data_IF_465513202605
#
_entry.id   IF_465513202605
#
_cell.length_a   1.000
_cell.length_b   1.000
_cell.length_c   1.000
_cell.angle_alpha   90.00
_cell.angle_beta   90.00
_cell.angle_gamma   90.00
#
_symmetry.space_group_name_H-M   'P 1'
#
loop_
_entity.id
_entity.type
_entity.pdbx_description
1 polymer ?
#
# COMPACT_ATOMS: atom_id res chain seq x y z
N UNK A 1 13.75 11.96 -11.76
CA UNK A 1 13.96 9.89 -11.77
C UNK A 1 13.67 9.38 -10.86
N UNK A 2 12.86 8.36 -10.82
CA UNK A 2 12.77 7.48 -9.43
C UNK A 2 13.60 6.44 -9.60
N UNK A 3 13.37 5.94 -8.56
CA UNK A 3 14.32 4.52 -8.59
C UNK A 3 12.87 3.13 -9.01
N UNK A 4 12.98 2.00 -9.60
CA UNK A 4 12.82 1.09 -9.70
C UNK A 4 12.69 0.08 -8.39
N UNK A 5 11.81 -0.11 -7.53
CA UNK A 5 11.63 -1.11 -6.57
C UNK A 5 11.03 -2.69 -7.03
N UNK A 6 12.42 -3.64 -7.29
CA UNK A 6 12.05 -5.22 -7.45
C UNK A 6 12.89 -6.01 -6.14
N UNK A 7 11.33 -6.69 -5.41
CA UNK A 7 12.06 -7.54 -4.32
C UNK A 7 11.57 -8.91 -4.76
N UNK A 8 13.02 -10.12 -4.20
CA UNK A 8 12.72 -11.22 -5.16
C UNK A 8 13.03 -12.09 -3.72
N UNK A 9 12.20 -12.63 -3.00
CA UNK A 9 11.76 -13.13 -1.83
C UNK A 9 11.45 -14.84 -2.24
N UNK A 10 12.45 -15.94 -1.57
CA UNK A 10 12.07 -17.55 -2.37
C UNK A 10 11.38 -17.43 -0.63
N UNK A 11 9.82 -18.62 -1.63
CA UNK A 11 9.16 -19.49 -0.01
C UNK A 11 9.17 -20.47 -0.39
N UNK A 12 9.57 -21.43 1.34
CA UNK A 12 9.80 -22.83 1.60
C UNK A 12 8.14 -23.44 1.82
N UNK A 13 8.32 -24.65 1.57
CA UNK A 13 7.71 -25.50 1.71
C UNK A 13 5.83 -25.00 1.63
N UNK A 14 4.94 -26.09 2.34
CA UNK A 14 3.52 -25.39 2.14
C UNK A 14 3.71 -24.20 3.02
N UNK A 15 3.64 -23.60 3.69
CA UNK A 15 3.66 -22.46 4.61
C UNK A 15 3.78 -20.99 3.82
N UNK A 16 3.12 -20.83 2.92
CA UNK A 16 2.89 -19.49 2.46
C UNK A 16 1.73 -18.93 3.01
N UNK A 17 0.75 -19.78 4.08
CA UNK A 17 -0.35 -19.02 3.95
C UNK A 17 -0.62 -17.61 4.60
N UNK A 18 0.12 -17.33 5.37
CA UNK A 18 0.51 -16.01 6.42
C UNK A 18 0.98 -14.94 5.19
N UNK A 19 1.78 -15.18 4.48
CA UNK A 19 1.96 -13.90 3.36
C UNK A 19 0.53 -14.49 1.91
N UNK A 20 -0.13 -15.47 1.75
CA UNK A 20 -1.46 -15.52 0.77
C UNK A 20 -2.38 -14.71 2.01
N UNK A 21 -2.84 -14.82 3.23
CA UNK A 21 -3.65 -14.31 3.98
C UNK A 21 -3.35 -12.42 3.97
N UNK A 22 -1.79 -12.12 4.11
CA UNK A 22 -1.20 -10.39 3.78
C UNK A 22 -1.95 -9.75 2.33
N UNK A 23 -1.48 -10.66 1.29
CA UNK A 23 -1.85 -10.55 -0.18
C UNK A 23 -3.11 -10.26 -0.49
N UNK A 24 -4.41 -11.21 -0.21
CA UNK A 24 -5.34 -11.09 -0.44
C UNK A 24 -6.43 -10.90 0.13
N UNK A 25 -5.91 -10.18 1.38
CA UNK A 25 -6.44 -9.42 2.62
C UNK A 25 -7.12 -10.19 3.61
N UNK A 26 -6.81 -11.05 3.76
CA UNK A 26 -7.93 -12.10 4.78
C UNK A 26 -7.18 -11.65 5.86
N UNK A 27 -6.21 -11.00 6.55
CA UNK A 27 -5.76 -9.99 7.82
C UNK A 27 -5.59 -8.38 7.32
N UNK A 28 -6.23 -7.74 7.65
CA UNK A 28 -5.86 -6.79 7.61
C UNK A 28 -4.19 -5.71 8.06
N UNK A 29 -3.03 -5.51 7.92
CA UNK A 29 -1.95 -5.07 8.29
C UNK A 29 -2.40 -3.77 8.76
N UNK A 30 -1.50 -3.32 9.62
CA UNK A 30 -1.67 -1.88 10.14
C UNK A 30 -1.61 -0.63 9.87
N UNK A 31 -0.45 -0.79 8.56
CA UNK A 31 -0.30 -0.32 7.62
C UNK A 31 -1.16 0.30 6.69
N UNK A 32 -2.12 -0.77 6.50
CA UNK A 32 -3.35 -0.50 5.11
C UNK A 32 -4.17 0.34 5.74
N UNK A 33 -4.93 1.61 4.68
CA UNK A 33 -5.71 2.16 5.03
C UNK A 33 -6.91 1.37 4.55
N UNK A 34 -8.06 0.82 5.69
CA UNK A 34 -9.15 0.31 5.08
C UNK A 34 -10.05 0.81 4.20
N UNK A 35 -10.16 1.97 4.25
CA UNK A 35 -11.04 2.75 3.17
C UNK A 35 -10.74 2.60 1.78
N UNK A 36 -9.19 2.52 1.69
CA UNK A 36 -8.58 2.20 0.02
C UNK A 36 -8.77 0.77 -0.58
N UNK A 37 -8.71 -0.39 0.34
CA UNK A 37 -8.73 -1.55 0.08
C UNK A 37 -9.83 -1.88 -1.03
N UNK A 38 -10.68 -0.87 -1.40
CA UNK A 38 -11.20 -1.80 -2.71
C UNK A 38 -10.87 -1.09 -3.80
N UNK A 39 -9.58 -0.52 -3.41
CA UNK A 39 -8.95 -0.08 -4.59
C UNK A 39 -7.81 -0.98 -5.32
N UNK A 40 -7.67 -2.33 -4.49
CA UNK A 40 -6.84 -3.03 -4.89
C UNK A 40 -7.41 -4.07 -6.07
N UNK A 41 -6.42 -4.63 -6.56
CA UNK A 41 -6.72 -5.41 -8.34
C UNK A 41 -6.10 -6.63 -8.23
N UNK A 42 -6.62 -7.55 -8.49
CA UNK A 42 -6.43 -9.11 -8.68
C UNK A 42 -5.58 -8.90 -10.31
N UNK A 43 -4.69 -8.92 -10.96
CA UNK A 43 -4.46 -9.08 -12.09
C UNK A 43 -3.95 -10.00 -12.89
N UNK A 44 -4.15 -11.30 -12.31
CA UNK A 44 -4.11 -12.56 -12.53
C UNK A 44 -5.11 -13.64 -12.47
N UNK A 45 -6.41 -13.76 -13.35
CA UNK A 45 -6.76 -14.82 -12.99
C UNK A 45 -6.69 -16.50 -12.85
N UNK A 46 -7.48 -16.65 -11.57
CA UNK A 46 -7.00 -17.96 -11.19
C UNK A 46 -7.89 -18.99 -12.17
N UNK A 47 -7.45 -20.48 -12.27
CA UNK A 47 -7.90 -21.10 -12.88
C UNK A 47 -9.46 -21.90 -12.52
N UNK A 48 -9.95 -22.39 -13.22
CA UNK A 48 -11.48 -22.76 -12.51
C UNK A 48 -11.07 -23.95 -11.59
N UNK A 49 -11.67 -23.95 -10.23
CA UNK A 49 -11.69 -24.53 -9.43
C UNK A 49 -10.25 -24.12 -8.10
N UNK A 50 -9.78 -23.00 -8.44
CA UNK A 50 -8.70 -22.42 -7.83
C UNK A 50 -9.47 -21.38 -6.28
N UNK A 51 -9.44 -21.28 -5.89
CA UNK A 51 -10.00 -20.01 -4.72
C UNK A 51 -8.98 -19.34 -4.41
N UNK A 52 -7.78 -19.50 -4.52
CA UNK A 52 -6.89 -18.05 -3.57
C UNK A 52 -5.21 -19.04 -4.34
N UNK A 53 -4.30 -17.98 -3.84
CA UNK A 53 -2.89 -17.76 -4.33
C UNK A 53 -2.04 -19.32 -3.94
N UNK A 54 -2.99 -19.99 -2.57
CA UNK A 54 -1.49 -21.06 -2.14
C UNK A 54 -2.28 -21.95 -3.14
N UNK A 55 -3.84 -22.46 -3.24
CA UNK A 55 -4.07 -22.85 -4.08
C UNK A 55 -3.72 -22.86 -5.60
N UNK A 56 -3.38 -21.58 -5.84
CA UNK A 56 -2.87 -21.71 -7.35
C UNK A 56 -1.53 -21.72 -7.28
N UNK A 57 -0.82 -21.56 -6.67
CA UNK A 57 0.58 -22.04 -6.30
C UNK A 57 0.65 -23.88 -6.34
N UNK A 58 -0.39 -24.36 -5.67
CA UNK A 58 -0.61 -25.82 -6.29
C UNK A 58 -0.51 -26.35 -6.93
N UNK A 59 -1.97 -26.14 -7.92
CA UNK A 59 -2.55 -26.34 -8.77
C UNK A 59 -1.38 -26.20 -10.21
N UNK A 60 -0.01 -24.87 -10.28
CA UNK A 60 0.78 -25.00 -10.96
C UNK A 60 1.70 -26.22 -10.70
N UNK A 61 1.96 -26.59 -9.39
CA UNK A 61 2.59 -27.59 -9.23
C UNK A 61 2.65 -29.02 -9.85
N UNK A 62 0.96 -29.32 -9.49
CA UNK A 62 0.39 -30.02 -9.82
C UNK A 62 0.27 -30.79 -11.28
N UNK A 63 0.05 -29.56 -11.88
CA UNK A 63 -0.22 -29.62 -13.21
C UNK A 63 1.35 -29.48 -14.27
N UNK A 64 2.52 -29.05 -13.60
CA UNK A 64 3.39 -29.07 -14.10
C UNK A 64 4.39 -30.13 -14.84
N UNK A 65 3.57 -31.60 -14.33
CA UNK A 65 3.97 -32.37 -14.84
C UNK A 65 5.56 -32.79 -13.98
N UNK A 66 5.67 -32.59 -13.01
CA UNK A 66 7.07 -32.87 -12.27
C UNK A 66 6.58 -34.36 -11.66
N UNK A 67 7.76 -35.22 -11.89
CA UNK A 67 7.84 -36.66 -11.83
C UNK A 67 8.22 -37.04 -10.58
N UNK A 68 9.24 -36.11 -10.13
CA UNK A 68 9.57 -36.38 -8.58
C UNK A 68 9.35 -35.70 -7.66
N UNK A 69 9.33 -36.57 -6.58
CA UNK A 69 9.09 -35.93 -5.20
C UNK A 69 9.24 -34.53 -4.60
N UNK A 70 8.70 -33.78 -4.61
CA UNK A 70 8.90 -32.62 -4.26
C UNK A 70 9.44 -32.59 -2.58
N UNK A 71 10.52 -31.94 -2.00
CA UNK A 71 10.57 -32.28 -0.58
C UNK A 71 10.16 -30.76 0.48
N UNK A 72 10.04 -31.17 1.62
CA UNK A 72 9.20 -29.92 2.45
C UNK A 72 9.86 -28.44 1.95
N UNK A 73 11.70 -28.70 2.03
CA UNK A 73 12.44 -27.64 2.07
C UNK A 73 12.73 -27.01 0.85
N UNK A 74 11.88 -27.87 -0.72
CA UNK A 74 11.69 -26.95 -1.71
C UNK A 74 11.20 -25.18 -1.62
N UNK A 75 11.92 -24.55 -2.44
CA UNK A 75 11.06 -23.52 -3.24
C UNK A 75 10.18 -23.75 -3.70
N UNK A 76 8.62 -22.99 -3.40
CA UNK A 76 7.49 -23.71 -4.12
C UNK A 76 7.43 -22.66 -4.64
N UNK A 77 7.21 -21.51 -4.25
CA UNK A 77 6.99 -20.14 -5.02
C UNK A 77 8.20 -19.19 -4.87
N UNK A 78 8.39 -18.21 -5.57
CA UNK A 78 8.95 -17.10 -5.54
C UNK A 78 8.36 -15.77 -5.76
N UNK A 79 8.10 -14.91 -4.45
CA UNK A 79 7.16 -13.74 -4.09
C UNK A 79 8.38 -12.78 -4.90
N UNK A 80 7.83 -11.51 -5.35
CA UNK A 80 8.04 -10.52 -5.86
C UNK A 80 7.60 -9.26 -5.21
N UNK A 81 8.34 -8.10 -5.10
CA UNK A 81 7.19 -7.42 -4.98
C UNK A 81 7.79 -6.23 -6.23
N UNK A 82 6.78 -5.43 -6.80
CA UNK A 82 7.12 -4.85 -7.87
C UNK A 82 6.61 -3.10 -7.34
N UNK A 83 7.59 -2.13 -7.34
CA UNK A 83 7.07 -0.97 -7.01
C UNK A 83 8.36 0.23 -7.67
N UNK A 84 8.13 1.71 -7.01
CA UNK A 84 8.88 2.79 -7.18
C UNK A 84 9.00 3.72 -6.32
N UNK A 85 9.97 4.83 -6.09
CA UNK A 85 9.47 5.59 -5.14
C UNK A 85 7.98 6.30 -4.98
N UNK A 86 7.94 6.70 -3.39
CA UNK A 86 6.50 7.04 -3.25
C UNK A 86 5.87 7.85 -4.47
N UNK A 87 7.05 9.12 -4.62
CA UNK A 87 6.24 10.47 -5.38
C UNK A 87 6.41 9.96 -6.86
N UNK A 88 7.17 8.81 -7.02
CA UNK A 88 6.98 8.57 -9.04
C UNK A 88 5.61 7.75 -8.99
N UNK A 89 5.29 6.71 -7.84
CA UNK A 89 3.93 6.21 -7.82
C UNK A 89 3.26 7.14 -8.11
N UNK A 90 3.28 7.71 -7.33
CA UNK A 90 1.65 8.92 -6.76
C UNK A 90 1.52 9.55 -8.05
N UNK A 91 2.52 9.93 -8.53
CA UNK A 91 2.26 10.86 -10.31
C UNK A 91 1.44 9.29 -11.33
N UNK A 92 2.37 8.22 -11.09
CA UNK A 92 1.72 7.32 -12.10
C UNK A 92 0.31 6.99 -12.11
N UNK A 93 -0.31 7.12 -10.71
CA UNK A 93 -1.75 7.09 -10.41
C UNK A 93 -2.44 8.86 -10.90
N UNK A 94 -2.04 9.73 -10.27
CA UNK A 94 -2.45 10.67 -10.97
C UNK A 94 -3.17 11.12 -12.45
N UNK A 95 -1.42 10.64 -13.32
CA UNK A 95 -1.40 10.78 -14.25
C UNK A 95 -2.70 9.38 -15.07
N UNK A 96 -3.43 8.90 -14.19
CA UNK A 96 -4.20 7.86 -15.00
C UNK A 96 -3.72 6.78 -15.37
N UNK A 97 -1.94 6.81 -15.33
CA UNK A 97 -0.74 5.62 -16.03
C UNK A 97 -0.97 4.40 -15.53
N UNK A 98 -1.70 4.09 -14.24
CA UNK A 98 -1.92 2.99 -13.07
C UNK A 98 -2.01 1.79 -13.95
N UNK A 99 -3.12 1.78 -14.77
CA UNK A 99 -3.53 0.55 -15.62
C UNK A 99 -2.39 0.28 -16.27
N UNK A 100 -2.01 1.22 -17.14
CA UNK A 100 -0.71 0.80 -17.91
C UNK A 100 0.57 -0.13 -17.32
N UNK A 101 0.85 1.33 -15.93
CA UNK A 101 1.72 0.58 -15.65
C UNK A 101 1.81 -0.85 -14.93
N UNK A 102 0.48 -1.96 -14.57
CA UNK A 102 0.18 -2.81 -14.01
C UNK A 102 0.05 -3.74 -15.45
N UNK A 103 0.04 -2.90 -16.82
CA UNK A 103 0.26 -3.96 -17.54
C UNK A 103 1.17 -4.46 -18.31
N UNK A 104 2.01 -3.56 -18.09
CA UNK A 104 3.54 -3.76 -18.49
C UNK A 104 4.42 -4.51 -17.37
N UNK A 105 3.59 -4.58 -15.90
CA UNK A 105 4.45 -5.40 -14.58
C UNK A 105 4.24 -6.87 -14.95
N UNK A 106 3.02 -7.04 -15.51
CA UNK A 106 2.23 -8.42 -16.02
C UNK A 106 3.70 -8.68 -17.10
N UNK A 107 3.46 -8.34 -18.11
CA UNK A 107 3.94 -8.53 -19.38
C UNK A 107 5.43 -8.82 -18.94
N UNK A 108 6.34 -7.65 -18.35
CA UNK A 108 8.01 -8.38 -17.94
C UNK A 108 7.91 -9.64 -17.28
N UNK A 109 6.97 -10.03 -16.04
CA UNK A 109 6.31 -10.88 -14.98
C UNK A 109 6.69 -11.66 -16.24
N UNK A 110 6.16 -12.25 -17.42
CA UNK A 110 5.33 -13.01 -18.33
C UNK A 110 6.81 -13.17 -18.73
N UNK A 111 6.96 -12.61 -19.80
CA UNK A 111 8.26 -13.05 -20.46
C UNK A 111 9.53 -13.13 -19.66
N UNK A 112 9.66 -13.05 -18.05
CA UNK A 112 11.01 -13.39 -17.43
C UNK A 112 10.74 -14.53 -16.77
N UNK A 113 9.68 -15.28 -16.53
CA UNK A 113 9.45 -16.08 -15.28
C UNK A 113 8.43 -16.99 -16.18
N UNK A 114 7.72 -16.74 -17.37
CA UNK A 114 6.51 -17.66 -18.06
C UNK A 114 5.51 -17.06 -17.79
N UNK A 115 4.38 -17.28 -18.38
CA UNK A 115 2.87 -16.75 -18.09
C UNK A 115 2.05 -17.96 -16.78
N UNK A 116 2.41 -19.42 -17.79
CA UNK A 116 1.60 -20.31 -16.58
C UNK A 116 2.45 -20.00 -15.37
N UNK A 117 4.01 -19.67 -14.65
CA UNK A 117 4.64 -19.72 -13.82
C UNK A 117 3.85 -18.82 -13.02
N UNK A 118 3.43 -17.64 -13.87
CA UNK A 118 2.90 -15.90 -12.98
C UNK A 118 1.02 -16.52 -12.47
N UNK A 119 1.09 -16.77 -11.27
CA UNK A 119 0.13 -17.82 -10.85
C UNK A 119 -0.92 -16.71 -9.93
N UNK A 120 -0.07 -15.28 -9.80
CA UNK A 120 -0.59 -14.12 -8.53
C UNK A 120 0.00 -13.49 -9.16
N UNK A 121 -0.82 -12.33 -9.44
CA UNK A 121 -0.67 -10.74 -9.03
C UNK A 121 -1.54 -9.58 -8.71
N UNK A 122 -1.27 -9.20 -7.15
CA UNK A 122 -2.02 -8.47 -6.84
C UNK A 122 -1.23 -6.81 -6.83
N UNK A 123 -2.25 -5.80 -7.44
CA UNK A 123 -2.17 -4.65 -6.81
C UNK A 123 -2.56 -4.47 -5.46
N UNK A 124 -1.67 -3.36 -4.69
CA UNK A 124 -1.97 -3.39 -3.62
C UNK A 124 -1.94 -1.63 -3.59
N UNK A 125 -3.28 -1.03 -3.22
CA UNK A 125 -3.43 0.68 -3.39
C UNK A 125 -3.27 1.14 -1.87
N UNK A 126 -3.90 0.33 -0.87
CA UNK A 126 -4.48 0.85 0.40
C UNK A 126 -3.12 0.64 1.54
N UNK A 127 -1.95 0.89 0.85
CA UNK A 127 -0.47 0.96 1.72
C UNK A 127 -0.19 2.38 1.41
N UNK A 128 0.91 2.43 1.80
CA UNK A 128 2.00 3.94 1.75
C UNK A 128 1.89 4.42 0.04
N UNK A 129 2.84 3.28 -0.19
CA UNK A 129 2.94 3.30 -1.97
C UNK A 129 2.68 2.09 -2.85
N UNK A 130 1.57 2.69 -3.76
CA UNK A 130 1.13 1.47 -4.75
C UNK A 130 2.33 0.62 -5.07
N UNK A 131 1.87 -0.72 -5.10
CA UNK A 131 2.65 -1.75 -5.56
C UNK A 131 2.04 -3.20 -5.74
N UNK A 132 2.83 -3.85 -7.04
CA UNK A 132 2.32 -5.02 -6.59
C UNK A 132 3.22 -6.40 -6.00
N UNK A 133 2.06 -7.32 -5.43
CA UNK A 133 2.57 -8.62 -5.01
C UNK A 133 2.28 -10.15 -6.55
N UNK A 134 3.14 -10.11 -6.74
CA UNK A 134 3.53 -10.76 -7.62
C UNK A 134 3.80 -12.06 -7.04
N UNK A 135 3.21 -13.89 -7.49
CA UNK A 135 3.65 -14.66 -7.04
C UNK A 135 3.88 -15.47 -8.27
N UNK A 136 5.55 -16.13 -8.17
CA UNK A 136 5.93 -17.02 -9.30
C UNK A 136 6.04 -18.32 -8.82
N UNK A 137 5.72 -19.50 -9.74
CA UNK A 137 6.22 -20.80 -9.30
C UNK A 137 7.90 -21.47 -10.10
N UNK A 138 8.51 -21.26 -9.75
CA UNK A 138 10.07 -21.73 -10.49
C UNK A 138 10.18 -23.48 -10.82
N UNK A 139 9.12 -23.45 -11.99
CA UNK A 139 9.41 -24.47 -12.87
C UNK A 139 10.14 -24.38 -13.98
N UNK A 140 11.24 -24.84 -14.05
CA UNK A 140 12.12 -25.15 -15.54
C UNK A 140 12.21 -26.06 -16.01
N UNK A 141 12.44 -26.45 -17.37
CA UNK A 141 13.10 -27.40 -18.06
C UNK A 141 14.11 -27.46 -18.75
N UNK A 142 14.78 -28.31 -18.38
CA UNK A 142 16.67 -28.52 -18.90
C UNK A 142 17.12 -29.27 -18.20
N UNK A 143 18.58 -29.36 -18.53
CA UNK A 143 19.43 -29.76 -17.74
C UNK A 143 19.78 -29.06 -16.11
N UNK A 144 19.73 -29.82 -15.37
CA UNK A 144 20.53 -29.44 -14.04
C UNK A 144 21.89 -28.36 -13.81
N UNK A 145 22.05 -27.22 -13.81
CA UNK A 145 22.82 -26.58 -13.58
C UNK A 145 24.68 -26.65 -12.74
N UNK A 146 24.24 -27.54 -11.31
CA UNK A 146 25.48 -28.18 -10.93
C UNK A 146 25.75 -29.52 -11.58
N UNK A 147 24.62 -30.33 -12.88
CA UNK A 147 24.95 -31.02 -13.51
C UNK A 147 25.92 -30.43 -14.53
N UNK A 148 25.84 -29.86 -15.16
CA UNK A 148 26.66 -29.41 -16.46
C UNK A 148 28.13 -28.75 -15.61
N UNK A 149 27.91 -28.05 -14.45
CA UNK A 149 29.28 -27.89 -13.99
C UNK A 149 30.19 -28.95 -13.29
N UNK A 150 29.60 -29.83 -13.15
CA UNK A 150 30.33 -31.50 -12.86
C UNK A 150 30.43 -32.03 -13.95
N UNK A 151 30.26 -32.30 -15.35
CA UNK A 151 30.96 -32.51 -16.21
C UNK A 151 32.01 -32.00 -17.00
N UNK A 152 31.91 -30.50 -17.01
CA UNK A 152 33.09 -29.47 -16.53
C UNK A 152 34.33 -29.97 -15.89
N UNK A 153 33.90 -30.35 -14.93
CA UNK A 153 34.77 -30.68 -14.27
C UNK A 153 35.71 -31.62 -14.02
N UNK A 154 35.00 -32.97 -14.94
CA UNK A 154 35.54 -34.54 -15.34
C UNK A 154 35.07 -35.43 -14.36
N UNK A 155 34.17 -35.36 -13.69
CA UNK A 155 33.58 -36.21 -12.81
C UNK A 155 32.33 -36.97 -13.09
N UNK A 156 32.80 -38.19 -13.40
CA UNK A 156 31.26 -39.47 -14.25
C UNK A 156 30.45 -38.93 -13.55
N UNK A 157 28.64 -39.00 -14.18
CA UNK A 157 27.93 -38.26 -13.75
C UNK A 157 26.77 -39.80 -14.22
N UNK A 158 26.41 -40.40 -13.41
CA UNK A 158 25.20 -41.18 -13.82
C UNK A 158 24.27 -40.88 -14.84
N UNK A 159 23.96 -40.97 -16.26
CA UNK A 159 23.04 -40.64 -17.26
C UNK A 159 21.52 -39.97 -16.05
N UNK A 160 21.27 -39.17 -16.46
CA UNK A 160 19.99 -38.60 -15.16
C UNK A 160 19.18 -37.67 -16.56
N UNK A 161 18.03 -38.28 -17.28
CA UNK A 161 17.50 -37.60 -18.19
C UNK A 161 17.28 -36.64 -18.24
N UNK A 162 17.38 -35.84 -19.48
CA UNK A 162 17.25 -35.14 -20.20
C UNK A 162 16.22 -34.22 -19.91
N UNK A 163 16.29 -32.91 -19.56
CA UNK A 163 14.97 -32.22 -19.83
C UNK A 163 13.65 -32.37 -19.08
N UNK A 164 13.79 -33.08 -18.00
CA UNK A 164 12.71 -33.50 -16.82
C UNK A 164 12.44 -32.17 -16.36
N UNK A 165 10.93 -31.74 -16.11
CA UNK A 165 10.38 -30.62 -15.17
C UNK A 165 10.76 -30.50 -13.66
N UNK A 166 10.94 -29.64 -13.45
CA UNK A 166 11.31 -29.70 -11.73
C UNK A 166 11.33 -28.39 -11.23
N UNK A 167 10.89 -28.16 -9.71
CA UNK A 167 11.06 -26.73 -9.16
C UNK A 167 12.52 -26.51 -9.02
N UNK A 168 12.83 -25.80 -9.32
CA UNK A 168 14.20 -24.70 -9.10
C UNK A 168 14.14 -23.23 -8.93
N UNK A 169 13.88 -22.82 -8.15
CA UNK A 169 14.44 -21.08 -7.99
C UNK A 169 16.44 -20.79 -7.95
N UNK A 170 17.09 -21.60 -8.03
CA UNK A 170 18.69 -21.53 -7.98
C UNK A 170 18.80 -21.09 -9.71
N UNK A 171 18.34 -21.58 -10.49
CA UNK A 171 18.33 -21.44 -11.85
C UNK A 171 17.48 -20.58 -12.15
N UNK A 172 16.55 -19.99 -11.77
CA UNK A 172 16.11 -18.40 -11.94
C UNK A 172 16.50 -17.33 -11.18
N UNK A 173 17.41 -17.65 -9.70
CA UNK A 173 17.87 -16.52 -9.34
C UNK A 173 19.45 -16.59 -9.09
N UNK A 174 19.96 -17.02 -10.18
CA UNK A 174 21.52 -16.55 -10.29
C UNK A 174 21.71 -15.27 -10.26
N UNK A 175 22.92 -14.92 -9.68
CA UNK A 175 23.66 -13.80 -9.88
C UNK A 175 23.34 -12.87 -11.23
N UNK A 176 23.75 -13.27 -12.06
CA UNK A 176 23.79 -12.80 -13.49
C UNK A 176 22.50 -12.68 -13.42
N UNK A 177 21.54 -13.40 -13.14
CA UNK A 177 19.66 -13.47 -13.85
C UNK A 177 19.49 -12.21 -13.03
N UNK A 178 19.78 -11.60 -11.69
CA UNK A 178 19.38 -10.68 -11.19
C UNK A 178 19.77 -9.62 -11.19
N UNK A 179 21.17 -9.27 -11.66
CA UNK A 179 21.54 -8.40 -12.46
C UNK A 179 20.62 -7.60 -13.51
N UNK A 180 20.41 -8.57 -14.55
CA UNK A 180 19.82 -8.72 -15.89
C UNK A 180 18.18 -8.14 -15.52
N UNK A 181 17.65 -9.30 -14.71
CA UNK A 181 16.27 -8.29 -14.18
C UNK A 181 16.39 -7.02 -13.53
N UNK A 182 17.03 -6.41 -12.97
CA UNK A 182 16.93 -5.27 -12.34
C UNK A 182 17.53 -4.32 -13.97
N UNK A 183 18.17 -4.85 -15.06
CA UNK A 183 18.68 -4.17 -15.82
C UNK A 183 17.20 -4.05 -16.98
N UNK A 184 16.37 -5.32 -16.80
CA UNK A 184 15.68 -5.42 -18.02
C UNK A 184 13.79 -4.72 -17.61
N UNK A 185 14.17 -5.03 -15.96
CA UNK A 185 13.18 -4.51 -15.60
C UNK A 185 12.79 -2.63 -15.35
N UNK A 186 14.18 -2.27 -15.26
CA UNK A 186 14.77 -0.88 -15.38
C UNK A 186 13.96 -0.13 -16.94
N UNK A 187 14.62 -0.71 -18.45
CA UNK A 187 13.88 -0.66 -19.03
C UNK A 187 12.30 -0.69 -19.73
N UNK A 188 11.81 -1.59 -18.85
CA UNK A 188 10.28 -1.69 -19.01
C UNK A 188 9.25 -0.40 -18.23
N UNK A 189 10.44 0.10 -17.02
CA UNK A 189 9.60 0.89 -16.40
C UNK A 189 10.00 2.75 -16.52
N UNK A 190 11.21 2.61 -17.35
CA UNK A 190 11.35 3.88 -18.16
C UNK A 190 10.23 5.03 -18.01
N UNK A 191 9.18 4.38 -19.05
CA UNK A 191 8.38 5.37 -19.55
C UNK A 191 7.55 6.06 -18.45
N UNK A 192 7.78 5.36 -16.92
CA UNK A 192 6.76 5.77 -16.18
C UNK A 192 8.10 6.75 -14.64
N UNK A 193 9.24 7.17 -15.98
CA UNK A 193 10.10 7.80 -15.03
C UNK A 193 10.96 7.35 -13.90
N UNK A 194 11.17 6.02 -13.88
CA UNK A 194 11.67 4.78 -13.07
C UNK A 194 13.01 4.56 -13.83
N UNK A 195 14.13 4.57 -13.11
CA UNK A 195 15.44 4.22 -13.95
C UNK A 195 16.24 3.27 -12.55
N UNK A 196 17.11 2.46 -13.06
CA UNK A 196 17.62 1.20 -12.79
C UNK A 196 18.26 1.72 -11.37
N UNK A 197 18.21 1.19 -10.40
CA UNK A 197 18.94 1.48 -8.67
C UNK A 197 20.12 1.16 -9.10
N UNK A 198 21.20 1.72 -8.45
CA UNK A 198 22.39 2.23 -8.37
C UNK A 198 23.40 0.57 -8.61
N UNK A 199 24.26 0.31 -10.03
CA UNK A 199 25.14 -1.08 -9.82
C UNK A 199 26.03 -0.97 -8.36
N UNK A 200 25.75 -2.55 -8.32
CA UNK A 200 27.06 -2.60 -7.52
C UNK A 200 26.71 -2.11 -5.81
N UNK A 201 25.38 -1.65 -5.46
CA UNK A 201 24.64 -0.92 -4.57
C UNK A 201 25.24 -2.32 -3.33
N UNK A 202 25.65 -1.14 -2.04
CA UNK A 202 26.07 -1.76 -0.46
C UNK A 202 25.08 -1.81 0.08
N UNK A 203 23.99 -1.14 -0.13
CA UNK A 203 22.81 -1.47 0.51
C UNK A 203 22.47 -2.67 1.12
N UNK A 204 21.96 -3.01 2.27
CA UNK A 204 21.87 -4.03 2.91
C UNK A 204 19.90 -3.94 2.71
N UNK A 205 19.03 -4.98 2.58
CA UNK A 205 17.73 -4.98 2.44
C UNK A 205 17.21 -5.14 4.14
N UNK A 206 16.69 -3.76 4.42
CA UNK A 206 16.15 -4.28 5.48
C UNK A 206 14.94 -4.34 5.78
N UNK A 207 13.89 -5.39 6.55
CA UNK A 207 12.64 -5.04 6.42
C UNK A 207 11.97 -4.37 7.11
N UNK A 208 10.60 -4.16 6.40
CA UNK A 208 9.40 -3.25 6.95
C UNK A 208 9.16 -3.14 8.34
N UNK A 209 9.36 -4.25 9.05
CA UNK A 209 9.53 -3.65 10.49
C UNK A 209 10.64 -3.85 10.84
N UNK A 210 11.81 -3.62 10.44
CA UNK A 210 13.40 -3.06 10.84
C UNK A 210 13.24 -1.51 10.74
N UNK A 211 12.70 -1.25 9.31
CA UNK A 211 12.48 0.17 8.61
C UNK A 211 11.65 1.00 9.96
N UNK A 212 10.62 0.75 10.18
CA UNK A 212 9.26 1.73 10.93
C UNK A 212 10.28 1.73 12.19
N UNK A 213 11.39 0.59 12.99
CA UNK A 213 11.78 0.70 14.06
C UNK A 213 12.83 1.59 13.87
N UNK A 214 13.50 1.85 13.01
CA UNK A 214 14.81 2.65 12.95
C UNK A 214 13.90 4.29 12.51
N UNK A 215 13.49 4.51 11.93
CA UNK A 215 12.80 5.65 11.45
C UNK A 215 11.95 6.25 12.78
N UNK A 216 11.55 5.32 13.87
CA UNK A 216 11.01 5.74 15.18
C UNK A 216 11.79 6.08 15.93
N UNK A 217 13.10 5.56 16.05
CA UNK A 217 14.36 5.73 16.75
C UNK A 217 15.07 7.41 16.03
N UNK A 218 14.81 7.20 14.94
CA UNK A 218 15.74 8.63 14.17
C UNK A 218 15.08 9.84 14.60
N UNK A 219 13.56 9.93 14.05
CA UNK A 219 12.43 10.40 14.72
C UNK A 219 12.69 11.36 15.82
N UNK A 220 12.85 9.86 17.01
CA UNK A 220 12.74 10.26 18.69
C UNK A 220 14.41 10.78 18.56
N UNK A 221 15.40 10.71 18.07
CA UNK A 221 16.93 11.25 18.14
C UNK A 221 16.15 12.86 17.81
N UNK A 222 16.21 12.90 16.69
CA UNK A 222 15.52 13.95 16.17
C UNK A 222 15.21 15.33 17.06
N UNK A 223 13.90 14.79 17.46
CA UNK A 223 13.27 15.37 18.51
C UNK A 223 13.64 15.59 19.30
N UNK A 224 14.66 14.59 20.34
CA UNK A 224 15.92 15.19 21.33
C UNK A 224 16.97 16.28 20.93
N UNK A 225 16.99 16.70 19.96
CA UNK A 225 18.50 17.50 19.60
C UNK A 225 17.63 18.21 19.04
N UNK A 226 16.25 18.86 18.73
CA UNK A 226 15.36 19.59 18.43
C UNK A 226 15.20 20.71 19.60
N UNK A 227 14.87 19.32 21.00
CA UNK A 227 14.53 20.41 21.92
C UNK A 227 15.92 20.43 22.73
N UNK A 228 16.95 20.01 22.50
CA UNK A 228 18.73 20.28 23.30
C UNK A 228 18.93 22.03 22.43
N UNK A 229 18.92 21.92 20.94
CA UNK A 229 19.34 23.65 20.62
C UNK A 229 18.19 24.28 21.08
N UNK A 230 16.71 24.08 20.92
CA UNK A 230 16.33 25.03 21.81
C UNK A 230 16.36 25.33 23.20
N UNK A 231 17.07 24.40 23.81
CA UNK A 231 17.49 24.74 25.29
C UNK A 231 18.85 25.64 25.25
N UNK A 232 19.51 25.51 24.80
CA UNK A 232 20.84 25.76 24.44
C UNK A 232 20.75 27.35 23.83
N UNK A 233 19.89 27.64 22.78
CA UNK A 233 19.57 28.54 22.18
C UNK A 233 18.82 29.30 23.39
N UNK A 234 17.93 29.22 23.97
CA UNK A 234 17.57 29.97 25.52
C UNK A 234 18.53 30.29 26.19
N UNK A 235 19.59 29.40 26.16
CA UNK A 235 20.41 29.37 27.42
C UNK A 235 21.46 30.48 26.76
N UNK A 236 21.95 30.64 25.35
CA UNK A 236 22.59 31.68 24.55
C UNK A 236 21.97 32.72 24.44
N UNK A 237 20.51 33.15 24.61
CA UNK A 237 19.97 34.37 24.83
C UNK A 237 19.71 35.07 26.23
N UNK A 238 19.79 33.80 27.16
CA UNK A 238 20.02 34.33 28.78
C UNK A 238 21.32 35.12 28.75
N UNK A 239 21.84 34.52 28.19
CA UNK A 239 24.09 34.97 28.52
C UNK A 239 23.86 35.83 27.69
N UNK A 240 23.21 36.06 26.53
CA UNK A 240 23.49 37.32 25.44
C UNK A 240 22.73 38.13 26.43
N UNK A 241 21.76 38.42 27.25
CA UNK A 241 21.06 39.49 27.84
C UNK A 241 21.78 39.88 29.09
N UNK A 242 22.83 38.90 30.02
CA UNK A 242 23.53 39.04 30.90
C UNK A 242 24.81 39.77 30.69
N UNK A 243 25.52 39.03 29.24
CA UNK A 243 26.65 40.50 28.74
C UNK A 243 25.69 41.76 28.31
N UNK A 244 24.86 41.67 27.72
CA UNK A 244 24.02 42.83 27.76
C UNK A 244 23.89 44.06 28.74
N UNK A 245 23.65 43.10 29.48
CA UNK A 245 23.55 44.07 31.35
C UNK A 245 24.88 44.41 31.70
N UNK A 246 25.87 43.77 31.66
CA UNK A 246 27.07 43.47 32.59
C UNK A 246 27.48 44.45 31.46
N UNK A 247 27.35 44.64 30.27
CA UNK A 247 27.98 45.43 29.07
C UNK A 247 27.71 46.99 29.26
N UNK A 248 26.01 47.17 29.77
CA UNK A 248 25.61 48.49 30.15
C UNK A 248 25.78 48.93 31.54
N UNK A 249 26.22 47.93 32.79
CA UNK A 249 27.37 48.30 33.77
C UNK A 249 28.66 48.13 33.77
N UNK A 250 29.46 48.01 32.59
CA UNK A 250 30.57 47.89 32.41
C UNK A 250 30.47 49.26 31.80
N UNK A 251 29.45 50.14 31.30
CA UNK A 251 29.81 51.95 31.04
C UNK A 251 29.42 52.29 32.08
N UNK A 252 28.88 52.07 32.96
CA UNK A 252 28.80 51.93 34.54
C UNK A 252 30.49 52.26 35.23
N UNK A 253 31.02 50.98 34.86
CA UNK A 253 32.23 51.32 35.47
C UNK A 253 33.35 51.82 34.84
N UNK A 254 33.04 52.19 33.40
CA UNK A 254 33.86 53.00 33.00
C UNK A 254 33.97 54.52 33.49
N UNK A 255 32.63 54.94 33.83
CA UNK A 255 32.79 56.34 34.66
C UNK A 255 33.19 56.14 36.05
N UNK A 256 33.64 54.59 36.76
CA UNK A 256 34.40 54.56 37.84
C UNK A 256 35.57 53.98 37.61
N UNK A 257 35.77 54.14 36.40
CA UNK A 257 37.40 53.66 35.55
C UNK A 257 38.08 54.77 35.86
N UNK A 258 37.29 56.29 35.38
CA UNK A 258 37.76 57.60 35.44
C UNK A 258 38.31 57.76 37.13
N UNK A 259 37.54 57.42 38.04
CA UNK A 259 38.37 57.75 39.50
C UNK A 259 38.95 56.36 39.75
N UNK A 260 39.10 55.50 38.98
CA UNK A 260 40.09 54.00 39.24
C UNK A 260 41.67 55.05 38.46
N UNK A 261 41.43 55.39 37.44
CA UNK A 261 42.57 56.11 37.00
C UNK A 261 43.23 57.19 38.45
N UNK A 262 42.58 58.02 38.65
CA UNK A 262 43.11 58.16 40.09
C UNK A 262 43.70 57.74 40.88
N UNK A 263 43.20 56.49 40.94
CA UNK A 263 44.30 55.42 42.15
C UNK A 263 45.30 54.95 40.84
N UNK A 264 45.38 54.98 39.99
CA UNK A 264 46.23 53.95 39.14
C UNK A 264 47.56 54.72 39.43
N UNK A 265 47.30 56.37 39.07
CA UNK A 265 48.29 57.01 39.32
C UNK A 265 49.22 56.66 40.51
N UNK A 266 48.44 56.36 41.78
CA UNK A 266 48.92 56.20 43.03
C UNK A 266 49.68 54.74 42.91
N UNK A 267 49.25 53.97 42.29
CA UNK A 267 50.19 52.56 42.13
C UNK A 267 51.14 52.63 40.68
N UNK A 268 51.22 53.20 40.03
CA UNK A 268 52.23 53.22 39.03
C UNK A 268 53.39 53.73 39.55
N UNK A 269 53.41 53.78 41.01
CA UNK A 269 55.36 53.89 41.23
C UNK A 269 55.60 52.46 42.22
N UNK A 270 54.89 51.44 41.92
CA UNK A 270 55.27 50.36 42.32
C UNK A 270 55.34 48.99 41.60
N UNK A 271 54.89 48.97 39.86
CA UNK A 271 54.81 48.21 39.29
C UNK A 271 55.25 48.96 37.77
N UNK A 272 56.57 48.07 37.17
CA UNK A 272 57.56 49.35 35.95
C UNK A 272 56.51 49.20 34.73
N UNK A 273 56.37 50.41 34.26
CA UNK A 273 55.71 51.04 33.48
C UNK A 273 55.51 50.41 32.01
N UNK A 274 56.51 49.31 31.36
CA UNK A 274 56.35 48.57 29.94
C UNK A 274 55.14 47.57 30.31
N UNK A 275 55.03 46.73 31.16
CA UNK A 275 54.19 45.18 30.75
C UNK A 275 52.48 46.16 31.09
N UNK A 276 52.07 47.09 31.56
CA UNK A 276 51.31 47.78 31.80
C UNK A 276 50.23 48.62 29.93
N UNK A 277 51.94 49.21 29.53
CA UNK A 277 51.46 49.61 28.17
C UNK A 277 50.97 48.28 27.12
N UNK A 278 51.84 47.11 27.50
CA UNK A 278 51.53 46.13 26.44
C UNK A 278 50.25 45.48 26.71
N UNK A 279 49.78 45.44 27.82
CA UNK A 279 48.49 44.78 28.27
C UNK A 279 47.39 46.15 27.83
N UNK A 280 47.22 47.13 27.84
CA UNK A 280 46.45 48.02 27.46
C UNK A 280 46.51 48.14 25.67
N UNK A 281 47.79 47.79 24.91
CA UNK A 281 47.73 47.55 23.49
C UNK A 281 46.98 46.41 23.21
N UNK A 282 47.16 45.53 23.68
CA UNK A 282 46.21 43.40 23.19
C UNK A 282 45.05 43.89 23.94
N UNK A 283 44.74 44.84 24.77
CA UNK A 283 43.51 44.60 25.44
C UNK A 283 42.54 45.77 24.17
N UNK A 284 43.12 46.81 23.46
CA UNK A 284 42.36 47.54 22.44
C UNK A 284 42.20 46.91 21.18
N UNK A 285 43.21 45.90 21.37
CA UNK A 285 42.99 45.07 19.72
C UNK A 285 42.44 44.17 20.28
N UNK A 286 41.81 43.53 20.86
CA UNK A 286 40.97 42.58 21.22
C UNK A 286 39.43 43.25 21.58
N UNK A 287 39.45 44.61 21.64
CA UNK A 287 38.41 45.23 21.68
C UNK A 287 37.87 45.69 20.13
N UNK A 288 38.91 46.15 19.45
CA UNK A 288 38.48 46.35 18.46
C UNK A 288 38.10 44.86 17.43
N UNK A 289 38.39 43.64 17.75
CA UNK A 289 38.20 42.46 17.26
C UNK A 289 37.01 42.01 17.41
N UNK A 290 36.52 42.11 19.17
CA UNK A 290 35.03 41.83 19.33
C UNK A 290 33.77 42.60 18.42
N UNK A 291 34.43 44.23 18.27
CA UNK A 291 33.33 44.96 17.88
C UNK A 291 33.28 44.52 15.83
N UNK A 292 34.34 43.84 15.76
CA UNK A 292 34.26 43.72 13.94
C UNK A 292 33.27 41.60 13.82
N UNK A 293 33.49 41.63 15.19
CA UNK A 293 32.33 40.23 15.18
C UNK A 293 31.51 40.36 15.42
N UNK A 294 30.68 41.38 15.89
CA UNK A 294 29.13 41.62 16.70
C UNK A 294 28.93 42.28 15.55
N UNK A 295 29.16 43.04 14.70
CA UNK A 295 29.00 43.60 13.10
C UNK A 295 28.53 42.07 12.22
N UNK A 296 29.69 41.40 12.44
CA UNK A 296 28.90 40.12 11.09
C UNK A 296 28.18 39.83 11.76
N UNK A 297 27.84 39.61 13.22
CA UNK A 297 27.22 38.48 13.73
C UNK A 297 25.66 39.23 13.67
N UNK A 298 25.71 40.33 13.37
CA UNK A 298 24.64 41.05 13.33
C UNK A 298 23.73 40.71 11.79
N UNK A 299 24.84 41.14 11.03
CA UNK A 299 24.67 40.86 9.61
C UNK A 299 24.67 39.45 8.92
N UNK A 300 24.90 38.56 9.74
CA UNK A 300 24.57 37.18 9.37
C UNK A 300 23.01 37.05 10.34
N UNK A 301 22.55 37.36 11.01
CA UNK A 301 21.01 37.33 12.14
C UNK A 301 20.13 38.55 10.75
N UNK A 302 20.68 39.35 10.62
CA UNK A 302 19.84 39.95 9.79
C UNK A 302 19.50 39.13 8.26
N UNK A 303 20.26 37.85 7.65
CA UNK A 303 20.59 37.33 6.55
C UNK A 303 19.61 35.98 6.53
N UNK A 304 19.85 35.86 8.29
CA UNK A 304 18.97 34.49 8.42
C UNK A 304 17.33 35.04 8.12
N UNK A 305 17.58 36.03 9.23
CA UNK A 305 15.36 36.64 9.52
C UNK A 305 14.68 36.86 8.32
N UNK A 306 15.93 37.36 6.94
CA UNK A 306 15.25 37.64 5.32
C UNK A 306 15.00 36.47 5.06
N UNK A 307 16.20 35.27 5.01
CA UNK A 307 15.80 33.88 4.54
C UNK A 307 14.31 32.96 5.32
N UNK A 308 14.40 33.30 6.38
CA UNK A 308 13.02 32.90 7.10
C UNK A 308 11.54 33.32 6.59
N UNK A 309 11.83 34.80 6.45
CA UNK A 309 10.46 35.56 6.23
C UNK A 309 10.55 35.34 4.44
N UNK A 310 11.73 34.70 3.88
CA UNK A 310 10.79 34.73 2.15
C UNK A 310 10.49 33.01 2.20
N UNK A 311 10.81 31.88 3.15
CA UNK A 311 10.72 30.84 3.06
C UNK A 311 9.36 30.16 3.49
N UNK A 312 8.87 31.41 4.87
CA UNK A 312 7.34 31.40 5.21
C UNK A 312 6.50 31.92 3.84
N UNK A 313 7.11 33.20 3.69
CA UNK A 313 6.34 33.55 1.98
C UNK A 313 5.96 32.81 1.23
N UNK A 314 6.97 31.91 0.53
CA UNK A 314 6.60 30.87 -0.54
C UNK A 314 5.93 29.60 0.15
N UNK A 315 6.49 29.27 1.73
CA UNK A 315 5.00 28.14 2.17
C UNK A 315 3.64 28.45 2.17
N UNK A 316 3.70 29.87 2.27
CA UNK A 316 1.95 30.30 1.96
C UNK A 316 1.55 30.28 0.72
N UNK A 317 2.52 30.68 -0.10
CA UNK A 317 1.72 31.07 -1.49
C UNK A 317 1.53 29.28 -1.91
N UNK A 318 1.91 28.49 -2.24
CA UNK A 318 2.46 27.09 -2.45
C UNK A 318 1.15 26.71 -1.56
N UNK A 319 0.93 26.99 -0.30
CA UNK A 319 -0.56 26.65 0.45
C UNK A 319 -1.85 27.12 0.05
N UNK A 320 -1.52 28.38 -0.40
CA UNK A 320 -2.29 29.06 -1.65
C UNK A 320 -3.26 28.32 -2.84
N UNK A 321 -1.76 28.00 -3.43
CA UNK A 321 -1.96 27.19 -4.50
C UNK A 321 -2.71 26.64 -4.70
N UNK A 322 -2.25 24.88 -3.46
CA UNK A 322 -2.83 23.67 -3.54
C UNK A 322 -4.24 24.04 -3.19
N UNK A 323 -4.98 24.79 -2.14
CA UNK A 323 -5.77 25.13 -1.43
C UNK A 323 -6.97 25.43 -3.02
N UNK A 324 -5.87 26.33 -3.90
CA UNK A 324 -7.15 26.58 -5.19
C UNK A 324 -7.13 25.46 -6.00
N UNK A 325 -6.53 24.77 -6.61
CA UNK A 325 -6.46 23.34 -7.23
C UNK A 325 -7.27 22.70 -6.67
N UNK A 326 -7.56 21.97 -5.16
CA UNK A 326 -8.64 21.23 -4.59
C UNK A 326 -9.63 21.88 -5.13
N UNK A 327 -10.38 23.35 -5.05
CA UNK A 327 -11.15 23.90 -4.72
C UNK A 327 -12.36 23.72 -6.42
N UNK A 328 -11.09 24.22 -7.84
CA UNK A 328 -11.34 23.53 -8.50
C UNK A 328 -11.89 22.50 -9.18
N UNK A 329 -11.23 21.33 -8.54
CA UNK A 329 -11.04 20.31 -8.75
C UNK A 329 -12.35 19.52 -8.12
N UNK A 330 -12.94 19.95 -6.80
CA UNK A 330 -14.26 20.19 -6.41
C UNK A 330 -14.95 20.13 -6.96
N UNK A 331 -14.82 21.85 -7.76
CA UNK A 331 -15.96 22.07 -8.18
C UNK A 331 -16.42 22.07 -9.52
N UNK A 332 -15.41 21.28 -10.55
CA UNK A 332 -15.20 20.02 -11.33
C UNK A 332 -16.01 19.31 -11.53
N UNK A 333 -15.47 18.18 -10.22
CA UNK A 333 -16.24 16.81 -10.03
C UNK A 333 -18.25 17.27 -9.67
N UNK A 334 -17.88 18.23 -8.70
CA UNK A 334 -19.79 18.36 -8.50
C UNK A 334 -20.41 18.83 -9.75
N UNK A 335 -19.96 19.69 -11.04
CA UNK A 335 -20.30 19.59 -12.39
C UNK A 335 -21.05 18.63 -12.73
N UNK A 336 -19.58 17.51 -12.76
CA UNK A 336 -19.99 16.08 -13.55
C UNK A 336 -21.00 15.51 -12.85
N UNK A 337 -20.82 15.08 -11.52
CA UNK A 337 -22.18 14.19 -10.95
C UNK A 337 -23.12 15.23 -10.61
N UNK A 338 -23.51 16.41 -10.73
CA UNK A 338 -24.78 17.03 -10.98
C UNK A 338 -24.91 16.30 -12.30
N UNK A 339 -24.41 17.14 -13.65
CA UNK A 339 -25.00 16.49 -14.85
C UNK A 339 -25.39 14.97 -14.84
N UNK A 340 -24.67 14.07 -14.42
CA UNK A 340 -24.97 12.74 -14.14
C UNK A 340 -26.45 12.22 -13.37
N UNK A 341 -26.54 12.89 -12.59
CA UNK A 341 -27.57 13.31 -12.02
C UNK A 341 -29.34 13.59 -12.67
N UNK A 342 -28.67 14.31 -13.39
CA UNK A 342 -30.19 15.31 -14.66
C UNK A 342 -29.53 13.81 -15.42
N UNK A 343 -28.94 13.51 -16.02
CA UNK A 343 -28.89 12.35 -16.99
C UNK A 343 -29.62 10.91 -16.35
N UNK A 344 -29.50 10.68 -15.10
CA UNK A 344 -30.51 9.61 -14.42
C UNK A 344 -31.64 9.72 -14.20
N UNK A 345 -31.98 11.01 -13.73
CA UNK A 345 -33.51 11.90 -13.61
C UNK A 345 -34.13 11.71 -14.78
N UNK A 346 -33.13 12.26 -15.97
CA UNK A 346 -34.19 12.35 -17.32
C UNK A 346 -34.49 10.61 -17.91
N UNK A 347 -33.42 9.56 -17.61
CA UNK A 347 -33.50 8.29 -17.79
C UNK A 347 -34.51 8.22 -17.37
N UNK A 348 -34.24 7.78 -16.28
CA UNK A 348 -35.96 7.50 -15.20
C UNK A 348 -37.13 7.88 -15.95
N UNK A 349 -37.63 9.00 -16.36
CA UNK A 349 -38.57 9.57 -16.73
C UNK A 349 -38.57 9.08 -18.42
N UNK A 350 -37.72 9.09 -18.95
CA UNK A 350 -37.89 8.17 -20.50
C UNK A 350 -38.06 6.82 -20.91
N UNK A 351 -37.65 5.83 -20.12
CA UNK A 351 -37.28 4.56 -19.69
C UNK A 351 -38.01 4.35 -18.58
N UNK A 352 -39.23 4.17 -18.19
CA UNK A 352 -39.45 4.05 -16.91
C UNK A 352 -39.32 2.25 -16.48
N UNK A 353 -38.93 1.63 -17.65
CA UNK A 353 -38.44 0.18 -16.97
C UNK A 353 -37.14 -0.20 -16.67
N UNK A 354 -36.20 1.31 -17.13
CA UNK A 354 -34.98 0.96 -15.81
C UNK A 354 -35.19 1.23 -14.88
N UNK A 355 -35.53 1.77 -14.07
CA UNK A 355 -36.46 1.33 -12.70
C UNK A 355 -36.29 0.37 -12.14
N UNK A 356 -37.20 -0.50 -13.02
CA UNK A 356 -37.82 -1.76 -12.35
C UNK A 356 -36.19 -2.61 -12.68
N UNK A 357 -35.50 -2.83 -14.38
CA UNK A 357 -33.87 -3.26 -14.00
C UNK A 357 -33.23 -2.93 -12.78
N UNK A 358 -33.03 -1.57 -12.52
CA UNK A 358 -32.38 -1.24 -11.28
C UNK A 358 -32.76 -1.80 -9.92
N UNK A 359 -33.97 -2.15 -10.00
CA UNK A 359 -34.47 -2.82 -8.71
C UNK A 359 -34.48 -4.14 -8.97
N UNK A 360 -34.65 -4.83 -9.88
CA UNK A 360 -34.47 -5.68 -10.25
C UNK A 360 -32.99 -6.80 -9.95
N UNK A 361 -31.88 -5.76 -10.59
CA UNK A 361 -30.10 -5.78 -10.29
C UNK A 361 -30.05 -6.26 -8.95
N UNK A 362 -30.32 -5.13 -7.88
CA UNK A 362 -30.41 -5.44 -6.90
C UNK A 362 -31.17 -6.53 -6.33
N UNK A 363 -32.45 -6.89 -6.46
CA UNK A 363 -32.93 -7.90 -5.72
C UNK A 363 -32.29 -9.35 -5.85
N UNK A 364 -31.76 -9.91 -7.42
CA UNK A 364 -31.19 -10.73 -7.83
C UNK A 364 -29.93 -10.62 -7.02
N UNK A 365 -29.14 -9.49 -6.32
CA UNK A 365 -27.86 -9.54 -5.89
C UNK A 365 -28.60 -9.92 -4.07
N UNK A 366 -29.52 -9.80 -3.88
CA UNK A 366 -30.21 -9.60 -2.44
C UNK A 366 -30.45 -11.13 -2.40
N UNK A 367 -30.59 -11.93 -2.89
CA UNK A 367 -31.56 -13.28 -3.39
C UNK A 367 -30.37 -13.93 -3.18
N UNK A 368 -28.86 -13.42 -3.68
CA UNK A 368 -27.84 -14.57 -3.84
C UNK A 368 -27.02 -14.74 -5.24
N UNK A 369 -27.98 -14.00 -6.19
CA UNK A 369 -26.84 -14.34 -7.25
C UNK A 369 -25.45 -13.64 -7.56
N UNK A 370 -24.47 -13.72 -8.22
CA UNK A 370 -23.78 -13.09 -8.09
C UNK A 370 -23.48 -11.60 -9.24
N UNK A 371 -22.68 -10.85 -9.63
CA UNK A 371 -23.03 -10.11 -10.44
C UNK A 371 -22.98 -10.60 -12.14
N UNK A 372 -22.18 -11.36 -12.27
CA UNK A 372 -22.04 -11.98 -13.34
C UNK A 372 -23.81 -12.55 -13.90
N UNK A 373 -23.81 -13.66 -12.81
CA UNK A 373 -25.72 -14.20 -12.86
C UNK A 373 -26.77 -13.12 -12.83
N UNK A 374 -26.37 -12.08 -11.59
CA UNK A 374 -27.41 -10.81 -11.97
C UNK A 374 -27.29 -10.16 -13.73
N UNK A 375 -26.34 -9.55 -14.08
CA UNK A 375 -26.17 -9.16 -14.87
C UNK A 375 -26.68 -10.45 -16.31
N UNK A 376 -27.12 -11.91 -16.72
CA UNK A 376 -27.60 -12.21 -17.28
C UNK A 376 -29.09 -12.52 -16.99
N UNK A 377 -29.41 -12.36 -15.77
CA UNK A 377 -30.79 -12.16 -15.58
C UNK A 377 -31.62 -11.41 -16.15
N UNK A 378 -30.31 -9.60 -15.72
CA UNK A 378 -31.37 -8.64 -16.49
C UNK A 378 -31.49 -8.22 -17.90
N UNK A 379 -30.31 -9.11 -18.36
CA UNK A 379 -30.62 -9.36 -19.83
C UNK A 379 -31.34 -9.57 -20.58
N UNK A 380 -32.50 -10.42 -19.78
CA UNK A 380 -33.57 -11.40 -19.95
C UNK A 380 -32.99 -12.89 -20.35
N UNK A 381 -32.38 -13.44 -20.39
CA UNK A 381 -31.81 -14.42 -20.45
C UNK A 381 -32.11 -15.30 -19.32
N UNK A 382 -32.28 -16.96 -19.57
CA UNK A 382 -32.24 -17.93 -18.82
C UNK A 382 -30.87 -18.04 -17.98
N UNK A 383 -31.08 -18.10 -16.50
CA UNK A 383 -29.87 -18.77 -15.86
C UNK A 383 -30.33 -20.00 -15.25
N UNK A 384 -29.58 -21.03 -15.44
CA UNK A 384 -29.65 -22.82 -14.64
C UNK A 384 -28.88 -22.41 -13.56
N UNK A 385 -29.42 -22.41 -12.55
CA UNK A 385 -28.32 -22.10 -11.20
C UNK A 385 -28.82 -23.05 -9.73
N UNK A 386 -28.15 -23.78 -9.36
CA UNK A 386 -28.08 -24.97 -8.37
C UNK A 386 -26.99 -24.26 -6.98
N UNK A 387 -27.84 -24.07 -5.95
CA UNK A 387 -27.47 -23.71 -4.47
C UNK A 387 -28.61 -23.26 -3.57
N UNK A 388 -27.81 -22.20 -2.95
CA UNK A 388 -29.17 -21.40 -1.44
C UNK A 388 -29.39 -20.28 -2.85
N UNK A 389 -30.78 -19.70 -2.35
CA UNK A 389 -31.79 -18.79 -2.52
C UNK A 389 -31.76 -17.94 -0.97
N UNK A 390 -31.67 -16.81 -1.02
CA UNK A 390 -32.10 -15.87 0.39
C UNK A 390 -33.45 -15.43 0.05
N UNK A 391 -34.67 -15.91 0.93
CA UNK A 391 -35.93 -15.19 1.13
C UNK A 391 -35.76 -13.76 1.65
N UNK A 392 -35.63 -12.60 1.32
CA UNK A 392 -36.19 -11.42 2.63
C UNK A 392 -37.28 -11.68 3.08
N UNK A 393 -38.45 -12.15 2.81
CA UNK A 393 -39.71 -12.49 3.58
C UNK A 393 -39.64 -13.47 4.55
N UNK A 394 -38.99 -14.12 4.25
CA UNK A 394 -39.05 -15.63 5.28
C UNK A 394 -37.81 -15.50 6.66
N UNK A 395 -36.83 -14.75 5.91
CA UNK A 395 -35.86 -14.16 6.27
C UNK A 395 -34.62 -15.87 6.35
N UNK A 396 -34.68 -16.40 5.24
CA UNK A 396 -34.21 -17.65 5.37
C UNK A 396 -33.62 -18.20 4.17
N UNK A 397 -32.97 -19.46 4.16
CA UNK A 397 -32.24 -19.86 2.86
C UNK A 397 -32.71 -21.03 2.25
N UNK A 398 -33.36 -21.31 1.23
CA UNK A 398 -33.71 -22.36 0.47
C UNK A 398 -33.13 -22.57 -0.70
N UNK A 399 -32.70 -24.04 -0.55
CA UNK A 399 -31.80 -24.96 -1.49
C UNK A 399 -32.46 -24.93 -2.79
N UNK A 400 -32.29 -25.35 -3.67
CA UNK A 400 -32.74 -25.51 -5.18
C UNK A 400 -31.82 -26.34 -6.29
N UNK A 401 -32.31 -27.53 -6.55
CA UNK A 401 -31.57 -28.43 -7.95
C UNK A 401 -32.14 -28.11 -8.67
N UNK A 402 -30.96 -27.77 -9.62
CA UNK A 402 -30.60 -27.12 -10.62
C UNK A 402 -31.93 -26.32 -11.51
N UNK A 403 -32.29 -25.43 -10.80
CA UNK A 403 -33.97 -24.84 -11.60
C UNK A 403 -33.21 -23.17 -12.63
N UNK A 404 -34.47 -23.44 -13.29
CA UNK A 404 -34.08 -22.24 -14.74
C UNK A 404 -34.37 -20.84 -14.01
N UNK A 405 -33.73 -19.59 -14.05
CA UNK A 405 -34.37 -18.51 -13.22
C UNK A 405 -34.50 -17.61 -14.88
N UNK A 406 -35.58 -16.63 -14.70
CA UNK A 406 -35.36 -16.12 -15.56
C UNK A 406 -36.45 -14.39 -15.14
N UNK A 407 -35.55 -13.47 -15.89
CA UNK A 407 -36.68 -12.29 -15.35
C UNK A 407 -37.29 -11.55 -16.24
N UNK A 408 -38.86 -11.80 -15.72
CA UNK A 408 -40.18 -11.59 -17.06
C UNK A 408 -40.80 -10.45 -16.31
N UNK A 409 -42.11 -10.38 -17.23
CA UNK A 409 -42.54 -9.17 -16.82
C UNK A 409 -43.80 -10.00 -15.39
N UNK A 410 -44.06 -8.91 -15.02
CA UNK A 410 -44.89 -9.90 -13.67
C UNK A 410 -46.39 -10.08 -13.94
N UNK A 411 -46.81 -11.00 -13.86
CA UNK A 411 -47.91 -11.33 -14.21
C UNK A 411 -49.43 -10.42 -13.78
N UNK A 412 -49.12 -10.56 -12.33
CA UNK A 412 -49.99 -9.17 -11.59
C UNK A 412 -50.22 -7.91 -12.21
N UNK A 413 -48.36 -7.32 -12.40
CA UNK A 413 -48.19 -5.69 -13.57
C UNK A 413 -47.38 -5.78 -14.22
N UNK A 414 -48.22 -5.86 -15.88
CA UNK A 414 -47.22 -6.22 -16.88
C UNK A 414 -46.12 -5.10 -16.62
N UNK A 415 -46.48 -4.03 -15.87
CA UNK A 415 -45.17 -2.17 -15.96
C UNK A 415 -44.04 -2.73 -15.35
N UNK A 416 -43.96 -3.94 -14.71
CA UNK A 416 -43.17 -4.46 -13.43
C UNK A 416 -42.59 -5.27 -13.76
N UNK A 417 -40.88 -5.78 -13.34
CA UNK A 417 -40.86 -7.29 -13.93
C UNK A 417 -40.70 -7.76 -12.42
N UNK A 418 -40.80 -9.26 -12.47
CA UNK A 418 -40.25 -10.21 -11.38
C UNK A 418 -39.23 -11.42 -11.94
N UNK A 419 -38.87 -11.87 -11.20
CA UNK A 419 -37.73 -12.86 -11.27
C UNK A 419 -38.57 -14.09 -10.62
N UNK A 420 -38.42 -15.08 -11.86
CA UNK A 420 -39.35 -16.45 -12.10
C UNK A 420 -38.45 -17.56 -11.89
N UNK A 421 -38.83 -18.66 -11.04
CA UNK A 421 -38.09 -19.84 -10.94
C UNK A 421 -38.81 -20.98 -11.81
N UNK A 422 -38.31 -21.62 -12.84
CA UNK A 422 -39.17 -22.71 -13.36
C UNK A 422 -40.24 -22.32 -14.27
N UNK A 423 -40.69 -21.30 -14.23
CA UNK A 423 -41.81 -20.31 -14.96
C UNK A 423 -42.68 -19.85 -13.77
N UNK A 424 -42.36 -20.01 -12.40
CA UNK A 424 -43.34 -19.71 -10.88
C UNK A 424 -42.67 -18.22 -10.68
N UNK A 425 -43.01 -17.27 -9.78
CA UNK A 425 -42.84 -15.96 -9.78
C UNK A 425 -41.38 -16.28 -8.35
N UNK A 426 -40.84 -15.86 -7.99
CA UNK A 426 -39.79 -16.72 -6.90
C UNK A 426 -40.52 -16.40 -5.62
N UNK A 427 -41.50 -15.30 -5.22
CA UNK A 427 -41.80 -15.36 -3.75
C UNK A 427 -42.65 -16.35 -3.81
N UNK A 428 -43.60 -16.96 -5.07
CA UNK A 428 -44.48 -17.91 -4.65
C UNK A 428 -44.18 -19.13 -4.28
N UNK A 429 -42.66 -19.13 -4.87
CA UNK A 429 -41.78 -20.53 -4.58
C UNK A 429 -41.06 -20.21 -3.46
N UNK A 430 -41.01 -19.26 -2.92
CA UNK A 430 -40.50 -18.85 -1.36
C UNK A 430 -41.33 -19.73 -0.36
N UNK A 431 -42.62 -18.83 -0.87
CA UNK A 431 -43.87 -19.37 0.11
C UNK A 431 -44.57 -21.21 0.16
N UNK A 432 -44.30 -21.51 -0.71
CA UNK A 432 -44.42 -22.83 -1.01
C UNK A 432 -43.13 -24.18 -0.30
N UNK A 433 -41.51 -23.23 -0.94
CA UNK A 433 -40.94 -24.03 0.16
C UNK A 433 -40.53 -23.67 1.73
N UNK A 434 -41.29 -22.70 2.05
CA UNK A 434 -41.88 -22.39 3.79
C UNK A 434 -42.86 -23.16 4.29
N UNK A 435 -43.88 -23.17 3.59
CA UNK A 435 -45.28 -24.05 4.09
C UNK A 435 -44.87 -25.58 3.86
N UNK A 436 -43.98 -25.73 3.21
CA UNK A 436 -43.70 -27.57 2.73
C UNK A 436 -42.85 -27.72 4.31
N UNK A 437 -41.75 -26.95 4.18
CA UNK A 437 -41.21 -26.94 5.69
C UNK A 437 -41.86 -26.83 7.06
N UNK A 438 -42.45 -25.89 7.11
CA UNK A 438 -43.33 -25.81 8.38
C UNK A 438 -44.32 -26.95 8.52
N UNK A 439 -45.02 -27.52 7.66
CA UNK A 439 -45.66 -28.30 7.42
C UNK A 439 -45.01 -30.13 7.78
N UNK A 440 -43.46 -29.94 7.53
CA UNK A 440 -42.48 -31.00 8.06
C UNK A 440 -42.46 -30.76 9.46
N UNK A 441 -42.58 -30.06 10.43
CA UNK A 441 -42.15 -29.29 11.57
C UNK A 441 -43.06 -29.98 12.22
N UNK A 442 -44.15 -29.37 11.92
CA UNK A 442 -45.50 -29.92 12.85
C UNK A 442 -46.12 -31.07 12.63
N UNK A 443 -45.55 -32.10 11.48
CA UNK A 443 -45.59 -33.77 11.71
C UNK A 443 -44.87 -34.55 12.39
N UNK A 444 -43.92 -33.24 12.73
CA UNK A 444 -42.63 -33.97 13.78
C UNK A 444 -43.27 -33.88 15.57
N UNK A 445 -44.26 -33.14 15.57
CA UNK A 445 -45.13 -32.33 16.85
C UNK A 445 -46.24 -33.00 17.23
N UNK A 446 -46.06 -34.46 16.91
CA UNK A 446 -47.31 -35.29 18.09
C UNK A 446 -47.19 -35.32 19.31
N UNK A 447 -48.10 -34.34 19.95
CA UNK A 447 -48.12 -34.49 21.22
C UNK A 447 -48.50 -35.94 22.04
N UNK A 448 -47.26 -36.40 22.69
CA UNK A 448 -47.21 -37.21 23.74
C UNK A 448 -48.39 -37.07 24.92
N UNK A 449 -49.29 -37.64 24.64
CA UNK A 449 -50.37 -38.06 25.92
C UNK A 449 -49.62 -38.92 26.40
N UNK A 450 -49.93 -38.47 27.46
CA UNK A 450 -50.27 -39.02 28.93
C UNK A 450 -50.63 -39.99 29.50
N UNK A 451 -50.17 -41.12 29.49
CA UNK A 451 -50.99 -42.03 30.05
C UNK A 451 -51.69 -41.98 31.54
N UNK A 452 -52.92 -41.92 31.70
CA UNK A 452 -53.57 -41.85 32.97
C UNK A 452 -54.52 -42.85 32.96
N UNK A 453 -54.45 -44.02 33.70
CA UNK A 453 -55.80 -45.02 33.95
C UNK A 453 -55.23 -46.57 34.16
N UNK A 454 -54.45 -47.01 35.30
CA UNK A 454 -55.52 -47.35 36.76
C UNK A 454 -55.97 -48.70 35.98
N UNK A 455 -55.12 -49.75 37.15
CA UNK A 455 -55.69 -51.30 37.37
C UNK A 455 -54.37 -52.21 38.33
N UNK A 456 -54.26 -51.90 39.48
CA UNK A 456 -55.32 -52.37 40.59
C UNK A 456 -54.99 -51.09 41.93
#
# INVERSE_FOLDING_TARGET
>A
MGYISIQINKAKGSADTGASDHIERKTTPKNADPTRTHLNRELVKFPDGVADRTEAISHRIRTAGIRRKITPDQVRAIRIVLSGTHEDMARVQDEGRLAEWCDDNLQWLHRTFGRENTVSAVLHMDEHTPHIHATVVPIVTGERRKARKKQTDGKRTYRKKANAVRLCADDLLTRERLVAYHDSYAAAMEKYGLQRGVRGSEARHTTTAQYYRELKRQTGELEANVRQLQTELQQAERQLDEVKKEIKSEKLEAAKTEAKAAFVAKVGSLLGSGRLKELEADNRTLQGEVAARDESIELLQQQMERQQEEHSRQLMELQAQHRREIADKEAEHQKEVSFLKSIIQKAKKWFPLFQELVYMEKFCLKVGFNEKQTATLISGKPLFYEGELYSEEHRRKFTTERAGFQVVKDPADKSKLALAINGQVIGEWFKEQFDRLFSSIQRTVIPHRRDKGLGL
#
